data_IF_101984355923
#
_entry.id   IF_101984355923
#
_cell.length_a   1.000
_cell.length_b   1.000
_cell.length_c   1.000
_cell.angle_alpha   90.00
_cell.angle_beta   90.00
_cell.angle_gamma   90.00
#
_symmetry.space_group_name_H-M   'P 1'
#
loop_
_entity.id
_entity.type
_entity.pdbx_description
1 polymer ?
#
# COMPACT_ATOMS: atom_id res chain seq x y z
N UNK A 1 -4.74 5.31 -8.33
CA UNK A 1 -3.64 5.54 -8.32
C UNK A 1 -3.47 6.20 -6.61
N UNK A 2 -2.14 5.85 -6.32
CA UNK A 2 -1.68 6.48 -5.35
C UNK A 2 -0.51 7.19 -5.27
N UNK A 3 -0.30 8.25 -4.31
CA UNK A 3 1.55 9.10 -4.57
C UNK A 3 2.09 8.75 -3.79
N UNK A 4 3.35 8.24 -3.50
CA UNK A 4 4.47 8.25 -3.19
C UNK A 4 5.31 9.52 -2.77
N UNK A 5 6.29 9.26 -1.53
CA UNK A 5 7.29 10.90 -1.33
C UNK A 5 8.35 9.51 -0.51
N UNK A 6 9.29 9.72 -0.97
CA UNK A 6 10.84 9.82 -0.39
C UNK A 6 10.95 10.61 0.48
N UNK A 7 11.03 9.66 1.96
CA UNK A 7 10.76 9.99 3.71
C UNK A 7 12.47 9.50 3.84
N UNK A 8 12.60 10.32 5.35
CA UNK A 8 13.82 9.80 5.89
C UNK A 8 13.19 8.74 7.02
N UNK A 9 11.89 8.61 7.31
CA UNK A 9 11.76 7.23 8.36
C UNK A 9 10.22 7.18 7.59
N UNK A 10 10.65 6.16 7.18
CA UNK A 10 9.67 5.21 6.33
C UNK A 10 8.67 3.91 6.82
N UNK A 11 9.34 3.85 8.03
CA UNK A 11 8.29 2.22 8.93
C UNK A 11 7.46 2.97 9.73
N UNK A 12 7.43 4.40 9.73
CA UNK A 12 5.77 4.84 10.34
C UNK A 12 4.68 4.86 9.26
N UNK A 13 4.73 4.05 7.80
CA UNK A 13 3.96 4.12 6.98
C UNK A 13 3.70 3.09 6.14
N UNK A 14 2.62 3.03 5.16
CA UNK A 14 2.46 1.62 4.56
C UNK A 14 4.26 2.07 3.40
N UNK A 15 4.70 1.21 3.10
CA UNK A 15 6.06 1.46 2.00
C UNK A 15 6.02 0.70 0.93
N UNK A 16 6.15 1.06 -0.15
CA UNK A 16 6.40 0.76 -1.32
C UNK A 16 7.75 -0.16 -1.58
N UNK A 17 7.35 -1.56 -2.28
CA UNK A 17 8.59 -2.44 -2.46
C UNK A 17 8.17 -2.06 -4.16
N UNK A 18 9.67 -1.93 -5.13
CA UNK A 18 9.67 -1.97 -6.34
C UNK A 18 10.88 -3.50 -7.06
N UNK A 19 10.40 -3.80 -8.32
CA UNK A 19 11.53 -4.74 -8.56
C UNK A 19 12.69 -3.89 -8.95
N UNK A 20 13.61 -4.47 -9.67
CA UNK A 20 14.70 -3.95 -10.68
C UNK A 20 14.54 -3.20 -11.51
N UNK A 21 13.13 -2.94 -12.31
CA UNK A 21 12.96 -2.42 -12.79
C UNK A 21 12.01 -1.15 -12.89
N UNK A 22 11.98 -0.68 -11.49
CA UNK A 22 11.27 0.02 -11.14
C UNK A 22 9.75 -0.24 -11.04
N UNK A 23 9.14 -1.55 -11.35
CA UNK A 23 7.61 -1.89 -11.19
C UNK A 23 7.24 -1.37 -9.48
N UNK A 24 6.39 -1.53 -9.35
CA UNK A 24 5.55 -1.72 -7.72
C UNK A 24 4.97 -3.21 -7.63
N UNK A 25 5.69 -3.47 -6.84
CA UNK A 25 5.69 -5.46 -6.74
C UNK A 25 5.11 -5.73 -5.20
N UNK A 26 5.18 -4.59 -4.02
CA UNK A 26 4.37 -4.73 -3.17
C UNK A 26 4.20 -3.38 -2.42
N UNK A 27 2.83 -3.72 -1.51
CA UNK A 27 2.72 -2.41 -0.47
C UNK A 27 2.65 -3.23 0.82
N UNK A 28 3.73 -2.63 1.89
CA UNK A 28 3.90 -2.88 3.55
C UNK A 28 3.55 -1.81 4.23
N UNK A 29 2.57 -2.19 4.89
CA UNK A 29 2.53 -1.31 6.31
C UNK A 29 3.13 -1.21 7.27
N UNK A 30 4.17 -0.74 7.76
CA UNK A 30 4.41 -0.16 8.93
C UNK A 30 5.49 -1.51 8.90
N UNK A 31 6.41 -1.50 7.76
CA UNK A 31 7.54 -2.71 8.12
C UNK A 31 8.56 -2.12 9.12
N UNK A 32 8.77 -3.16 9.70
CA UNK A 32 10.29 -3.12 10.49
C UNK A 32 11.64 -3.00 9.54
N UNK A 33 11.46 -3.44 8.73
CA UNK A 33 12.32 -3.45 7.94
C UNK A 33 12.19 -2.57 5.68
N UNK A 34 12.47 -1.72 6.28
CA UNK A 34 11.47 -0.71 5.00
C UNK A 34 11.99 -1.41 3.60
N UNK A 35 11.45 -1.28 2.93
CA UNK A 35 11.87 -2.11 1.46
C UNK A 35 12.57 -0.80 0.40
N UNK A 36 12.05 0.37 0.45
CA UNK A 36 12.53 1.65 -0.20
C UNK A 36 12.29 2.91 0.92
N UNK A 37 12.41 3.79 0.73
CA UNK A 37 12.46 4.93 1.29
C UNK A 37 10.92 5.64 0.58
N UNK A 38 10.27 5.13 0.06
CA UNK A 38 9.06 5.56 -0.68
C UNK A 38 7.75 5.16 -0.07
N UNK A 39 7.14 6.05 0.83
CA UNK A 39 6.00 6.01 1.68
C UNK A 39 4.98 6.64 0.95
N UNK A 40 3.57 5.84 1.21
CA UNK A 40 2.34 6.32 0.81
C UNK A 40 1.91 7.74 1.62
N UNK A 41 1.62 8.60 0.49
CA UNK A 41 1.13 9.75 0.84
C UNK A 41 -0.45 9.16 1.50
N UNK A 42 -1.03 10.26 2.52
CA UNK A 42 -2.38 10.29 2.67
C UNK A 42 -3.53 10.64 1.40
N UNK A 43 -3.18 10.60 0.27
CA UNK A 43 -4.33 10.75 -0.59
C UNK A 43 -4.33 10.01 -1.47
N UNK A 44 -5.35 9.45 -2.19
CA UNK A 44 -5.87 8.19 -2.62
C UNK A 44 -6.65 8.24 -3.29
N UNK A 45 -6.72 7.80 -4.86
CA UNK A 45 -7.94 7.92 -5.93
C UNK A 45 -8.40 6.42 -5.97
N UNK A 46 -9.57 6.23 -6.08
CA UNK A 46 -10.41 4.88 -6.48
C UNK A 46 -11.43 4.72 -7.17
N UNK A 47 -11.57 3.61 -8.02
CA UNK A 47 -12.75 3.39 -9.02
C UNK A 47 -13.81 2.36 -7.69
N UNK A 48 -14.55 2.77 -7.85
CA UNK A 48 -15.78 1.98 -6.78
C UNK A 48 -15.58 0.65 -6.45
N UNK A 49 -14.71 -0.43 -7.59
CA UNK A 49 -13.99 -1.80 -7.33
C UNK A 49 -13.33 -1.33 -5.61
N UNK A 50 -13.21 -0.67 -5.43
CA UNK A 50 -12.10 -0.23 -3.79
C UNK A 50 -13.22 -1.06 -2.89
N UNK A 51 -14.33 -0.75 -2.91
CA UNK A 51 -15.59 -1.37 -1.63
C UNK A 51 -15.71 -2.76 -1.69
N UNK A 52 -15.69 -3.88 -3.25
CA UNK A 52 -15.23 -5.00 -3.01
C UNK A 52 -14.41 -5.83 -2.17
N UNK A 53 -13.46 -5.10 -2.28
CA UNK A 53 -12.10 -5.51 -1.51
C UNK A 53 -11.68 -5.03 0.23
N UNK A 54 -12.41 -3.87 0.10
CA UNK A 54 -12.36 -3.53 1.78
C UNK A 54 -13.46 -4.34 2.35
N UNK A 55 -14.30 -4.88 1.72
CA UNK A 55 -15.14 -5.54 2.37
C UNK A 55 -14.66 -6.90 2.85
N UNK A 56 -13.56 -7.35 2.04
CA UNK A 56 -12.69 -8.58 2.66
C UNK A 56 -11.99 -8.36 3.40
N UNK A 57 -11.46 -7.16 3.98
CA UNK A 57 -10.39 -6.89 4.98
C UNK A 57 -10.65 -7.96 6.33
N UNK A 58 -9.68 -8.37 6.99
CA UNK A 58 -9.53 -8.64 8.56
C UNK A 58 -8.82 -7.66 9.03
N UNK A 59 -9.41 -7.10 10.27
CA UNK A 59 -8.92 -6.47 11.19
C UNK A 59 -6.95 -6.82 11.67
N UNK A 60 -6.16 -5.92 11.35
CA UNK A 60 -4.91 -6.81 11.41
C UNK A 60 -4.68 -6.30 12.96
N UNK A 61 -2.85 -7.49 13.49
CA UNK A 61 -2.80 -7.20 14.63
C UNK A 61 -3.34 -6.27 15.58
N UNK A 62 -3.34 -4.67 15.20
CA UNK A 62 -3.81 -3.53 15.82
C UNK A 62 -5.28 -3.73 16.27
N UNK A 63 -5.86 -4.36 15.07
CA UNK A 63 -7.81 -4.36 15.26
C UNK A 63 -8.00 -3.14 14.28
N UNK A 64 -6.75 -2.83 12.94
CA UNK A 64 -7.84 -2.01 12.24
C UNK A 64 -7.59 -2.31 11.04
N UNK A 65 -8.38 -1.50 10.09
CA UNK A 65 -8.42 -2.42 8.58
C UNK A 65 -7.35 -1.25 8.36
N UNK A 66 -6.42 -1.98 7.15
CA UNK A 66 -5.49 -1.03 7.00
C UNK A 66 -5.50 -0.44 5.52
N UNK A 67 -5.39 0.77 5.12
CA UNK A 67 -5.42 0.71 3.58
C UNK A 67 -4.33 0.34 2.55
N UNK A 68 -3.33 0.17 3.28
CA UNK A 68 -1.98 -0.94 2.62
C UNK A 68 -2.57 -2.23 2.36
N UNK A 69 -3.19 -2.82 2.81
CA UNK A 69 -3.76 -4.30 2.71
C UNK A 69 -4.84 -3.77 1.83
N UNK A 70 -5.57 -2.99 1.59
CA UNK A 70 -6.82 -2.81 0.48
C UNK A 70 -5.34 -2.53 -1.26
N UNK A 71 -5.13 -1.81 -0.87
CA UNK A 71 -4.30 -1.20 -1.92
C UNK A 71 -3.20 -3.00 -2.54
N UNK A 72 -2.95 -3.48 -0.98
CA UNK A 72 -2.08 -4.67 -1.54
C UNK A 72 -2.64 -5.72 -2.62
N UNK A 73 -4.19 -6.35 -1.72
CA UNK A 73 -4.73 -6.85 -2.70
C UNK A 73 -4.96 -6.35 -4.13
N UNK A 74 -5.47 -4.91 -4.10
CA UNK A 74 -5.83 -4.50 -5.49
C UNK A 74 -4.75 -4.73 -6.69
N UNK A 75 -3.62 -4.58 -5.97
CA UNK A 75 -2.36 -4.47 -6.92
C UNK A 75 -2.05 -6.19 -7.28
N UNK A 76 -2.41 -7.52 -6.19
CA UNK A 76 -2.34 -8.52 -6.28
C UNK A 76 -3.72 -9.51 -7.47
N UNK A 77 -4.79 -8.25 -7.42
CA UNK A 77 -5.46 -8.61 -8.67
C UNK A 77 -5.32 -8.38 -9.52
N UNK A 78 -4.29 -7.56 -10.21
CA UNK A 78 -3.81 -6.97 -10.99
C UNK A 78 -4.36 -5.26 -11.29
N UNK A 79 -5.33 -5.07 -10.49
CA UNK A 79 -6.07 -3.42 -10.50
C UNK A 79 -4.59 -2.58 -10.66
N UNK A 80 -4.56 -1.30 -11.56
CA UNK A 80 -3.59 -0.34 -11.32
C UNK A 80 -3.93 0.63 -10.46
N UNK A 81 -2.63 0.34 -9.44
CA UNK A 81 -2.72 1.22 -8.31
C UNK A 81 -1.59 2.67 -8.48
N UNK A 82 -1.12 2.05 -9.21
CA UNK A 82 -0.06 3.32 -9.68
C UNK A 82 -0.46 4.11 -11.19
#
# INVERSE_FOLDING_TARGET
MVLLKEVENPSGFGVAKFDERGNLVKLIEKPKVSPSKYALVGVYFFKPVVFDVIKELKPSWRGELEITDTLQIMLERNYRVG
#
